data_IF_789099108663
#
_entry.id   IF_789099108663
#
_cell.length_a   1.000
_cell.length_b   1.000
_cell.length_c   1.000
_cell.angle_alpha   90.00
_cell.angle_beta   90.00
_cell.angle_gamma   90.00
#
_symmetry.space_group_name_H-M   'P 1'
#
loop_
_entity.id
_entity.type
_entity.pdbx_description
1 polymer ?
#
# COMPACT_ATOMS: atom_id res chain seq x y z
N UNK A 1 -12.64 -14.23 -23.53
CA UNK A 1 -11.15 -13.74 -23.42
C UNK A 1 -10.67 -13.59 -22.08
N UNK A 2 -11.59 -12.46 -21.98
CA UNK A 2 -11.83 -11.35 -20.13
C UNK A 2 -12.46 -12.19 -19.92
N UNK A 3 -13.25 -12.93 -19.43
CA UNK A 3 -13.76 -14.43 -18.31
C UNK A 3 -12.88 -14.94 -18.03
N UNK A 4 -12.33 -16.08 -19.19
CA UNK A 4 -11.06 -16.86 -18.63
C UNK A 4 -10.36 -16.13 -18.23
N UNK A 5 -9.96 -15.13 -18.08
CA UNK A 5 -8.54 -14.41 -17.51
C UNK A 5 -8.90 -14.70 -15.75
N UNK A 6 -10.34 -13.75 -15.78
CA UNK A 6 -10.40 -13.70 -14.56
C UNK A 6 -10.82 -14.76 -13.51
N UNK A 7 -11.44 -16.27 -14.32
CA UNK A 7 -11.52 -17.13 -13.46
C UNK A 7 -10.07 -17.93 -13.39
N UNK A 8 -9.30 -17.59 -14.01
CA UNK A 8 -7.65 -18.06 -13.90
C UNK A 8 -7.10 -17.67 -12.26
N UNK A 9 -7.43 -16.16 -12.55
CA UNK A 9 -6.97 -14.64 -11.31
C UNK A 9 -7.42 -15.13 -9.99
N UNK A 10 -8.56 -16.05 -10.18
CA UNK A 10 -9.69 -16.40 -8.99
C UNK A 10 -9.31 -17.53 -8.50
N UNK A 11 -8.25 -18.46 -9.45
CA UNK A 11 -7.28 -19.79 -8.64
C UNK A 11 -6.77 -19.45 -7.42
N UNK A 12 -5.91 -17.58 -7.67
CA UNK A 12 -5.00 -17.50 -6.95
C UNK A 12 -5.57 -16.80 -6.08
N UNK A 13 -6.90 -16.59 -4.81
CA UNK A 13 -7.26 -16.33 -4.53
C UNK A 13 -6.82 -16.57 -3.01
N UNK A 14 -7.03 -17.72 -2.96
CA UNK A 14 -6.30 -18.56 -1.06
C UNK A 14 -4.54 -17.77 -1.17
N UNK A 15 -3.91 -18.23 -2.44
CA UNK A 15 -2.77 -17.65 -2.08
C UNK A 15 -2.49 -16.14 -2.02
N UNK A 16 -3.17 -15.50 -2.89
CA UNK A 16 -3.19 -13.89 -2.16
C UNK A 16 -3.57 -13.46 -1.05
N UNK A 17 -4.80 -14.16 -0.90
CA UNK A 17 -4.92 -14.19 0.93
C UNK A 17 -4.26 -14.46 1.74
N UNK A 18 -3.25 -15.43 1.45
CA UNK A 18 -2.38 -15.82 2.93
C UNK A 18 -1.01 -14.91 2.38
N UNK A 19 -0.42 -14.87 1.38
CA UNK A 19 0.16 -13.58 0.70
C UNK A 19 0.53 -12.71 1.84
N UNK A 20 -0.73 -11.61 1.64
CA UNK A 20 -1.09 -10.51 1.92
C UNK A 20 -1.32 -10.61 3.56
N UNK A 21 -2.26 -11.16 3.82
CA UNK A 21 -2.53 -11.45 5.60
C UNK A 21 -1.12 -11.67 6.28
N UNK A 22 -0.35 -12.62 6.14
CA UNK A 22 0.99 -13.03 7.12
C UNK A 22 2.04 -11.05 6.66
N UNK A 23 1.83 -10.19 5.68
CA UNK A 23 2.23 -8.70 5.46
C UNK A 23 1.64 -8.09 6.13
N UNK A 24 0.05 -8.19 6.59
CA UNK A 24 -0.88 -7.26 7.43
C UNK A 24 -0.42 -7.45 8.79
N UNK A 25 -0.52 -8.72 9.04
CA UNK A 25 -0.08 -9.48 10.77
C UNK A 25 1.18 -8.77 11.18
N UNK A 26 2.05 -8.92 9.95
CA UNK A 26 3.56 -8.45 10.45
C UNK A 26 3.61 -6.84 10.48
N UNK A 27 3.30 -6.02 9.65
CA UNK A 27 2.63 -4.89 9.98
C UNK A 27 2.09 -4.20 11.05
N UNK A 28 0.87 -5.03 11.26
CA UNK A 28 0.59 -4.88 12.51
C UNK A 28 0.84 -4.82 13.74
N UNK A 29 1.84 -5.83 14.21
CA UNK A 29 2.66 -6.27 15.03
C UNK A 29 3.78 -5.03 15.22
N UNK A 30 4.76 -4.91 13.92
CA UNK A 30 5.52 -3.98 14.35
C UNK A 30 4.55 -2.57 14.53
N UNK A 31 3.50 -2.15 14.21
CA UNK A 31 2.83 -0.75 14.34
C UNK A 31 2.77 -0.92 16.02
N UNK A 32 1.95 -2.14 16.41
CA UNK A 32 1.53 -1.92 17.65
C UNK A 32 3.01 -1.74 18.65
N UNK A 33 4.00 -2.03 18.53
CA UNK A 33 5.15 -2.21 19.62
C UNK A 33 5.75 -0.56 19.32
N UNK A 34 5.82 -0.50 17.97
CA UNK A 34 5.88 1.05 17.88
C UNK A 34 5.42 2.51 18.89
N UNK A 35 4.03 2.12 18.39
CA UNK A 35 3.23 2.28 19.43
C UNK A 35 3.36 2.54 20.95
N UNK A 36 3.45 1.38 21.40
CA UNK A 36 3.88 0.54 23.05
C UNK A 36 4.90 1.74 22.97
N UNK A 37 6.17 1.31 22.74
CA UNK A 37 7.61 2.39 22.88
C UNK A 37 7.32 3.98 22.97
N UNK A 38 6.45 4.27 22.45
CA UNK A 38 5.88 6.06 22.34
C UNK A 38 4.91 6.01 23.91
N UNK A 39 4.56 4.98 24.14
CA UNK A 39 3.10 4.79 24.66
C UNK A 39 4.10 4.89 26.71
N UNK A 40 5.36 4.90 26.60
CA UNK A 40 5.84 3.98 27.42
C UNK A 40 5.91 5.29 28.61
N UNK A 41 5.49 6.43 28.15
CA UNK A 41 5.44 7.69 29.44
C UNK A 41 3.71 7.93 29.55
N UNK A 42 3.06 6.87 28.80
CA UNK A 42 1.53 7.34 29.17
C UNK A 42 0.90 6.48 30.32
N UNK A 43 -0.28 6.75 30.90
CA UNK A 43 -1.19 5.40 31.69
C UNK A 43 -1.46 4.21 30.99
N UNK A 44 -1.28 3.47 32.40
CA UNK A 44 -1.71 1.77 32.21
C UNK A 44 -2.98 1.50 31.43
N UNK A 45 -3.88 2.84 31.02
CA UNK A 45 -5.20 2.53 30.66
C UNK A 45 -5.22 2.88 28.97
N UNK A 46 -4.37 3.69 28.48
CA UNK A 46 -4.04 4.34 27.47
C UNK A 46 -2.96 3.18 26.55
N UNK A 47 -2.42 2.22 27.64
CA UNK A 47 -1.60 1.27 27.18
C UNK A 47 -2.32 0.22 26.40
N UNK A 48 -3.34 0.01 27.60
CA UNK A 48 -4.44 -0.88 27.08
C UNK A 48 -5.24 -0.91 26.18
N UNK A 49 -5.61 0.22 25.75
CA UNK A 49 -6.64 0.48 24.77
C UNK A 49 -6.01 0.61 23.50
N UNK A 50 -4.50 0.58 23.12
CA UNK A 50 -3.88 0.29 22.36
C UNK A 50 -4.03 -0.99 21.80
N UNK A 51 -3.39 -1.91 22.76
CA UNK A 51 -3.71 -3.24 22.41
C UNK A 51 -5.24 -3.82 21.78
N UNK A 52 -6.16 -3.15 22.57
CA UNK A 52 -7.26 -3.69 22.41
C UNK A 52 -8.52 -2.94 21.27
N UNK A 53 -7.48 -2.18 20.63
CA UNK A 53 -8.09 -1.03 19.69
C UNK A 53 -9.33 -2.56 18.44
N UNK A 54 -10.20 -1.74 17.69
CA UNK A 54 -10.63 -2.82 17.04
C UNK A 54 -10.20 -1.82 15.87
N UNK A 55 -8.51 -2.48 15.00
CA UNK A 55 -8.60 -2.80 13.36
C UNK A 55 -9.01 -3.97 12.87
N UNK A 56 -10.42 -4.35 12.79
CA UNK A 56 -10.78 -5.62 12.26
C UNK A 56 -11.36 -5.30 10.67
N UNK A 57 -12.21 -4.08 10.49
CA UNK A 57 -12.33 -3.48 9.53
C UNK A 57 -11.69 -2.95 8.57
N UNK A 58 -10.54 -2.42 9.33
CA UNK A 58 -9.50 -1.56 8.47
C UNK A 58 -8.38 -3.02 7.70
N UNK A 59 -8.66 -3.80 8.66
CA UNK A 59 -7.48 -5.17 8.21
C UNK A 59 -8.17 -5.97 6.91
N UNK A 60 -9.68 -5.68 6.75
CA UNK A 60 -10.35 -7.13 6.15
C UNK A 60 -10.72 -5.97 4.97
N UNK A 61 -10.66 -4.72 4.80
CA UNK A 61 -10.44 -3.91 3.10
C UNK A 61 -8.83 -3.87 2.89
N UNK A 62 -7.85 -3.57 3.72
CA UNK A 62 -6.63 -3.95 3.05
C UNK A 62 -6.12 -4.99 2.37
N UNK A 63 -6.95 -6.06 3.21
CA UNK A 63 -6.71 -7.54 2.70
C UNK A 63 -7.50 -7.97 1.49
N UNK A 64 -7.98 -7.17 1.22
CA UNK A 64 -9.02 -7.26 0.26
C UNK A 64 -8.30 -6.52 -1.35
N UNK A 65 -8.03 -5.14 -0.79
CA UNK A 65 -7.12 -4.52 -1.57
C UNK A 65 -5.99 -5.04 -2.27
N UNK A 66 -5.12 -5.57 -1.24
CA UNK A 66 -4.17 -6.37 -1.43
C UNK A 66 -3.82 -7.71 -2.58
N UNK A 67 -5.12 -8.39 -2.29
CA UNK A 67 -5.61 -9.36 -2.84
C UNK A 67 -5.76 -9.09 -4.05
N UNK A 68 -6.65 -7.85 -4.58
CA UNK A 68 -6.81 -7.39 -6.01
C UNK A 68 -5.16 -7.09 -6.59
N UNK A 69 -4.45 -6.41 -6.00
CA UNK A 69 -3.21 -6.08 -6.11
C UNK A 69 -2.24 -7.00 -6.79
N UNK A 70 -2.43 -8.18 -5.79
CA UNK A 70 -1.59 -9.13 -6.30
C UNK A 70 -2.07 -10.17 -7.79
N UNK A 71 -3.78 -10.33 -7.47
CA UNK A 71 -3.95 -10.93 -8.66
C UNK A 71 -4.18 -10.00 -10.05
N UNK A 72 -4.07 -8.66 -9.98
CA UNK A 72 -3.81 -7.90 -11.29
C UNK A 72 -2.46 -8.13 -11.88
N UNK A 73 -1.56 -8.67 -10.98
CA UNK A 73 0.07 -9.04 -11.90
C UNK A 73 -0.29 -9.64 -13.68
N UNK A 74 -0.92 -10.91 -13.03
CA UNK A 74 -0.84 -11.96 -14.26
C UNK A 74 -2.16 -11.67 -15.27
N UNK A 75 -3.00 -10.64 -14.91
CA UNK A 75 -3.87 -10.36 -15.20
C UNK A 75 -3.61 -8.58 -16.10
N UNK A 76 -2.67 -7.91 -15.76
CA UNK A 76 -1.81 -7.32 -16.87
C UNK A 76 -1.18 -7.92 -17.89
N UNK A 77 -0.55 -9.11 -17.14
CA UNK A 77 0.61 -8.92 -17.88
C UNK A 77 0.06 -10.30 -18.96
N UNK A 78 -1.08 -11.07 -19.03
CA UNK A 78 -1.97 -11.42 -20.36
C UNK A 78 -2.47 -10.71 -20.97
N UNK A 79 -3.15 -9.26 -20.27
CA UNK A 79 -3.86 -8.75 -21.27
C UNK A 79 -2.23 -8.02 -22.30
N UNK A 80 -1.75 -7.67 -21.42
CA UNK A 80 -0.58 -6.96 -22.43
C UNK A 80 0.02 -8.06 -23.67
N UNK A 81 0.22 -9.08 -23.23
CA UNK A 81 0.59 -10.28 -24.22
C UNK A 81 -0.17 -9.94 -25.12
N UNK A 82 -2.09 -10.17 -24.99
CA UNK A 82 -2.90 -10.23 -26.19
C UNK A 82 -2.59 -8.50 -27.08
N UNK A 83 -2.58 -7.81 -26.50
CA UNK A 83 -2.88 -6.88 -27.10
C UNK A 83 -1.52 -6.30 -28.04
N UNK A 84 -0.10 -6.86 -27.81
CA UNK A 84 0.87 -7.07 -28.36
C UNK A 84 0.98 -7.79 -29.75
N UNK A 85 0.19 -9.21 -29.48
CA UNK A 85 -0.36 -10.16 -30.43
C UNK A 85 -0.98 -10.06 -31.49
N UNK A 86 -1.53 -9.03 -31.18
CA UNK A 86 -3.08 -8.76 -32.05
C UNK A 86 -2.51 -7.47 -32.96
N UNK A 87 -1.77 -6.62 -32.13
CA UNK A 87 -0.69 -5.26 -32.87
C UNK A 87 0.26 -6.02 -34.29
N UNK A 88 0.64 -7.13 -33.73
CA UNK A 88 1.86 -7.44 -34.21
C UNK A 88 1.31 -8.39 -35.54
N UNK A 89 0.39 -9.07 -35.32
CA UNK A 89 -0.61 -9.89 -36.65
C UNK A 89 -1.39 -8.72 -37.81
N UNK A 90 -1.38 -7.45 -37.37
CA UNK A 90 -2.34 -6.41 -38.26
C UNK A 90 -0.59 -5.86 -39.08
N UNK A 91 0.49 -5.35 -37.89
CA UNK A 91 1.49 -4.76 -38.77
C UNK A 91 2.67 -5.69 -39.16
N UNK A 92 2.51 -6.95 -39.15
CA UNK A 92 3.16 -8.23 -40.05
C UNK A 92 4.40 -8.21 -39.41
N UNK A 93 4.67 -8.42 -37.84
CA UNK A 93 5.94 -8.31 -37.18
C UNK A 93 6.72 -9.60 -37.36
N UNK A 94 8.09 -9.97 -36.86
CA UNK A 94 8.78 -11.22 -37.23
C UNK A 94 8.32 -11.95 -35.97
N UNK A 95 8.03 -13.58 -35.87
CA UNK A 95 7.72 -14.30 -34.93
C UNK A 95 8.86 -13.96 -33.43
N UNK A 96 10.32 -13.87 -34.16
CA UNK A 96 11.42 -13.42 -33.17
C UNK A 96 10.85 -11.96 -32.26
N UNK A 97 10.36 -10.91 -32.90
CA UNK A 97 10.17 -9.47 -32.24
C UNK A 97 9.10 -10.13 -31.22
N UNK A 98 8.00 -10.70 -31.83
CA UNK A 98 7.06 -10.82 -30.56
C UNK A 98 7.48 -11.63 -29.28
N UNK A 99 7.95 -12.55 -29.63
CA UNK A 99 8.48 -13.59 -28.69
C UNK A 99 9.92 -12.04 -27.75
N UNK A 100 10.41 -11.38 -28.20
CA UNK A 100 11.18 -10.41 -27.45
C UNK A 100 10.00 -9.44 -26.59
N UNK A 101 9.27 -8.87 -27.55
CA UNK A 101 8.29 -7.96 -26.01
C UNK A 101 7.31 -8.69 -25.46
N UNK A 102 6.96 -9.93 -25.92
CA UNK A 102 6.71 -11.00 -24.77
C UNK A 102 7.12 -11.49 -23.29
N UNK A 103 8.91 -11.71 -23.59
CA UNK A 103 10.06 -11.37 -22.60
C UNK A 103 10.09 -10.22 -21.89
N UNK A 104 9.89 -9.14 -22.95
CA UNK A 104 10.21 -7.74 -21.85
C UNK A 104 8.69 -7.50 -20.85
N UNK A 105 7.45 -7.83 -21.05
CA UNK A 105 6.44 -7.97 -20.04
C UNK A 105 6.67 -8.38 -18.99
N UNK A 106 7.46 -9.54 -18.96
CA UNK A 106 7.96 -10.26 -17.88
C UNK A 106 9.19 -8.92 -16.77
N UNK A 107 9.43 -8.08 -17.38
CA UNK A 107 10.34 -7.11 -16.48
C UNK A 107 9.51 -6.15 -15.99
N UNK A 108 8.10 -5.69 -16.31
CA UNK A 108 7.19 -4.45 -16.37
C UNK A 108 6.73 -5.12 -15.41
N UNK A 109 6.16 -6.43 -15.09
CA UNK A 109 5.24 -6.94 -14.10
C UNK A 109 6.68 -7.56 -13.03
N UNK A 110 7.88 -7.32 -12.97
CA UNK A 110 8.48 -7.40 -11.77
C UNK A 110 8.47 -6.02 -11.59
N UNK A 111 8.58 -5.04 -12.12
CA UNK A 111 8.74 -3.31 -11.59
C UNK A 111 7.49 -3.29 -10.82
N UNK A 112 6.28 -3.52 -11.34
CA UNK A 112 4.99 -3.22 -10.49
C UNK A 112 5.01 -4.27 -9.21
N UNK A 113 5.56 -5.59 -9.45
CA UNK A 113 5.45 -6.03 -8.27
C UNK A 113 5.94 -5.64 -7.27
N UNK A 114 7.31 -4.89 -7.39
CA UNK A 114 8.15 -3.90 -6.28
C UNK A 114 7.97 -2.88 -6.18
N UNK A 115 6.90 -2.41 -6.71
CA UNK A 115 6.35 -1.12 -6.29
C UNK A 115 4.98 -1.39 -5.42
N UNK A 116 4.25 -2.72 -5.64
CA UNK A 116 3.45 -2.83 -5.16
C UNK A 116 3.97 -3.82 -3.65
N UNK A 117 4.90 -4.29 -3.64
CA UNK A 117 5.67 -4.43 -2.16
C UNK A 117 6.07 -3.46 -1.17
N UNK A 118 6.87 -2.31 -1.89
CA UNK A 118 6.90 -1.01 -0.98
C UNK A 118 5.87 -0.78 -0.91
N UNK A 119 5.10 -0.24 -1.46
CA UNK A 119 3.73 0.60 -1.24
C UNK A 119 2.42 0.16 -0.33
N UNK A 120 2.54 -1.10 -0.26
CA UNK A 120 1.27 -2.03 0.37
C UNK A 120 1.68 -1.96 2.12
N UNK A 121 3.06 -2.18 1.98
CA UNK A 121 3.70 -2.20 3.25
C UNK A 121 3.56 -0.94 4.35
N UNK A 122 4.21 -0.08 3.63
CA UNK A 122 4.02 1.66 4.16
C UNK A 122 2.93 1.82 4.13
N UNK A 123 1.68 1.59 3.13
CA UNK A 123 0.11 1.77 3.26
C UNK A 123 -0.14 1.23 4.19
N UNK A 124 -0.26 -0.09 4.69
CA UNK A 124 -0.81 -0.73 6.20
C UNK A 124 -0.21 -0.17 7.16
N UNK A 125 1.11 0.24 7.50
CA UNK A 125 1.42 0.57 8.52
C UNK A 125 0.80 1.77 8.69
N UNK A 126 0.50 2.81 7.68
CA UNK A 126 0.07 4.22 7.56
C UNK A 126 -1.89 3.90 8.18
N UNK A 127 -2.03 2.92 7.70
CA UNK A 127 -3.54 3.05 7.86
C UNK A 127 -3.86 2.27 9.00
N UNK A 128 -2.98 1.34 9.76
CA UNK A 128 -2.78 0.81 11.24
C UNK A 128 -2.47 1.96 11.93
N UNK A 129 -1.28 3.05 11.71
CA UNK A 129 -1.18 4.10 12.63
C UNK A 129 -2.83 5.24 12.64
N UNK A 130 -3.41 5.19 11.50
CA UNK A 130 -4.41 6.09 11.66
C UNK A 130 -5.59 5.51 12.66
N UNK A 131 -6.12 4.40 12.31
CA UNK A 131 -7.15 3.50 13.19
C UNK A 131 -6.74 3.63 14.63
N UNK A 132 -5.38 3.21 15.01
CA UNK A 132 -5.30 3.67 16.73
C UNK A 132 -5.50 4.99 16.58
N UNK A 133 -4.26 6.13 15.48
CA UNK A 133 -4.74 7.17 16.59
C UNK A 133 -6.23 8.05 16.53
N UNK A 134 -6.94 7.67 15.69
CA UNK A 134 -8.33 7.93 15.74
C UNK A 134 -8.89 7.68 16.69
N UNK A 135 -8.91 6.24 17.44
CA UNK A 135 -9.74 5.48 18.00
C UNK A 135 -9.04 5.96 19.57
N UNK A 136 -7.85 6.93 19.87
CA UNK A 136 -7.19 7.61 20.85
C UNK A 136 -7.89 9.01 20.93
N UNK A 137 -8.64 9.54 19.53
CA UNK A 137 -9.36 10.86 19.88
C UNK A 137 -7.74 11.79 19.03
N UNK A 138 -7.10 11.07 18.62
CA UNK A 138 -6.10 11.68 17.51
C UNK A 138 -7.15 12.64 16.32
N UNK A 139 -7.41 13.87 16.44
CA UNK A 139 -7.85 14.86 15.18
C UNK A 139 -7.01 14.47 13.88
N UNK A 140 -5.52 14.88 14.22
CA UNK A 140 -4.58 14.94 12.69
C UNK A 140 -2.82 14.40 13.27
N UNK A 141 -2.02 14.69 12.86
CA UNK A 141 -0.64 14.22 12.99
C UNK A 141 0.52 15.55 12.03
N UNK A 142 1.48 15.09 12.54
CA UNK A 142 2.36 16.18 12.12
C UNK A 142 3.14 15.51 10.93
N UNK A 143 3.36 15.41 9.39
CA UNK A 143 3.93 15.26 8.54
C UNK A 143 5.38 14.95 8.67
N UNK A 144 5.67 13.74 8.91
CA UNK A 144 7.26 13.37 8.87
C UNK A 144 7.45 12.81 7.62
N UNK A 145 8.65 13.09 6.81
CA UNK A 145 9.54 12.36 5.58
C UNK A 145 11.23 12.05 6.24
N UNK A 146 11.24 10.56 5.35
CA UNK A 146 12.66 10.35 5.66
C UNK A 146 13.74 10.95 5.52
N UNK A 147 13.58 12.26 5.01
CA UNK A 147 14.86 13.66 4.51
C UNK A 147 15.47 13.23 3.85
N UNK A 148 15.45 11.84 3.45
CA UNK A 148 16.72 11.20 2.53
C UNK A 148 15.83 11.89 0.74
N UNK A 149 16.96 11.72 0.03
CA UNK A 149 17.31 12.06 -1.59
C UNK A 149 15.50 11.70 -2.27
N UNK A 150 15.33 10.55 -2.16
CA UNK A 150 14.21 10.26 -2.98
C UNK A 150 12.47 10.47 -2.83
N UNK A 151 12.74 11.54 -1.21
CA UNK A 151 11.90 11.99 -0.97
C UNK A 151 11.13 13.22 -2.30
N UNK A 152 10.04 13.09 -2.75
CA UNK A 152 9.52 14.00 -4.06
C UNK A 152 9.57 15.68 -3.22
N UNK A 153 9.77 16.30 -4.04
CA UNK A 153 9.43 17.78 -3.42
C UNK A 153 8.01 17.94 -3.22
N UNK A 154 6.83 17.79 -3.08
CA UNK A 154 5.49 18.08 -2.66
C UNK A 154 5.57 17.42 -1.31
N UNK A 155 6.12 16.77 -1.31
CA UNK A 155 6.06 15.35 0.15
C UNK A 155 7.44 16.20 1.30
N UNK A 156 8.34 16.77 0.28
CA UNK A 156 9.50 17.96 1.64
C UNK A 156 8.76 18.72 1.55
N UNK A 157 7.95 19.54 1.15
CA UNK A 157 6.91 20.69 1.27
C UNK A 157 6.06 20.47 2.43
N UNK A 158 6.04 18.82 3.30
CA UNK A 158 4.37 18.33 4.03
C UNK A 158 5.06 18.28 4.98
N UNK A 159 6.66 18.64 5.38
CA UNK A 159 7.75 18.38 6.62
C UNK A 159 6.62 18.79 7.59
N UNK A 160 6.72 18.67 8.83
CA UNK A 160 6.39 19.69 10.05
C UNK A 160 5.06 20.26 9.85
N UNK A 161 4.61 19.83 8.82
CA UNK A 161 2.94 20.52 8.85
C UNK A 161 1.88 19.59 9.23
N UNK A 162 0.78 20.16 10.30
CA UNK A 162 -0.25 19.37 10.57
C UNK A 162 -1.43 18.90 9.43
N UNK A 163 -1.99 17.73 9.71
CA UNK A 163 -2.71 16.84 8.89
C UNK A 163 -3.69 16.90 9.66
N UNK A 164 -5.13 17.11 9.82
CA UNK A 164 -6.13 16.09 9.72
C UNK A 164 -6.29 14.87 9.22
N UNK A 165 -6.93 13.67 9.79
CA UNK A 165 -7.43 12.78 9.33
C UNK A 165 -7.97 12.23 8.50
N UNK A 166 -9.35 13.00 8.61
CA UNK A 166 -10.34 13.81 7.36
C UNK A 166 -10.10 14.07 6.36
N UNK A 167 -9.20 15.28 6.35
CA UNK A 167 -9.05 15.72 5.35
C UNK A 167 -7.52 15.90 4.28
N UNK A 168 -7.02 14.85 4.01
CA UNK A 168 -6.25 14.00 3.75
C UNK A 168 -5.78 15.26 2.46
N UNK A 169 -4.16 15.66 2.56
CA UNK A 169 -3.89 16.46 1.06
C UNK A 169 -3.87 15.68 -0.32
N UNK A 170 -3.95 16.15 -1.68
CA UNK A 170 -3.54 15.55 -2.56
C UNK A 170 -1.93 16.21 -3.09
N UNK A 171 -1.02 15.36 -3.17
CA UNK A 171 -0.03 15.13 -3.53
C UNK A 171 0.39 15.12 -4.70
N UNK A 172 1.28 15.24 -5.68
CA UNK A 172 1.65 14.57 -6.85
C UNK A 172 -0.25 13.85 -7.80
N UNK A 173 -0.84 14.43 -8.07
CA UNK A 173 -2.32 14.10 -8.08
C UNK A 173 -2.82 13.03 -7.78
N UNK A 174 -2.31 12.80 -6.34
CA UNK A 174 -2.98 11.80 -5.37
C UNK A 174 -3.20 12.54 -4.18
N UNK A 175 -4.86 11.68 -3.62
CA UNK A 175 -4.94 12.15 -2.85
C UNK A 175 -4.61 11.32 -1.10
N UNK A 176 -3.95 11.22 0.11
CA UNK A 176 -3.95 10.57 0.66
C UNK A 176 -2.55 11.05 1.78
N UNK A 177 -2.13 10.30 2.91
CA UNK A 177 -1.90 10.66 4.14
C UNK A 177 -0.27 10.19 3.85
N UNK A 178 0.34 10.80 4.70
CA UNK A 178 1.73 10.22 4.84
C UNK A 178 1.76 8.86 5.07
N UNK A 179 2.76 8.09 4.00
CA UNK A 179 3.16 6.98 4.08
C UNK A 179 2.03 6.12 3.12
N UNK A 180 0.82 6.75 3.06
CA UNK A 180 -0.12 5.68 2.25
C UNK A 180 0.15 5.85 0.93
N UNK A 181 0.94 6.76 0.18
CA UNK A 181 0.93 7.06 -1.26
C UNK A 181 1.98 6.47 -1.94
N UNK A 182 1.78 5.92 -3.54
CA UNK A 182 3.02 5.04 -4.26
C UNK A 182 4.49 5.45 -4.00
N UNK A 183 4.80 3.93 -3.66
CA UNK A 183 6.62 4.39 -3.32
C UNK A 183 6.89 5.94 -1.98
N UNK A 184 5.90 5.64 -1.13
CA UNK A 184 6.34 6.93 -0.31
C UNK A 184 6.82 6.89 0.83
N UNK A 185 7.76 7.50 1.56
CA UNK A 185 8.67 7.49 2.59
C UNK A 185 8.27 8.36 3.65
N UNK A 186 7.37 8.64 3.76
CA UNK A 186 6.39 9.71 4.83
C UNK A 186 6.26 8.58 5.81
N UNK A 187 5.89 8.87 7.05
CA UNK A 187 5.22 8.69 7.79
C UNK A 187 4.05 9.96 8.90
N UNK A 188 3.07 9.27 9.43
CA UNK A 188 2.15 10.23 10.18
C UNK A 188 3.06 10.10 11.31
N UNK A 189 2.91 11.71 12.69
CA UNK A 189 3.58 11.60 13.89
C UNK A 189 2.39 11.44 14.03
N UNK A 190 1.67 10.58 14.79
CA UNK A 190 0.00 11.38 15.34
C UNK A 190 0.57 12.39 16.70
N UNK A 191 -0.46 13.65 16.60
CA UNK A 191 -1.06 13.87 17.35
C UNK A 191 -2.15 13.59 18.92
N UNK A 192 -1.37 12.73 19.63
CA UNK A 192 -2.46 12.35 20.92
C UNK A 192 -3.01 13.22 21.94
N UNK A 193 -4.09 13.86 21.94
CA UNK A 193 -4.72 14.37 23.07
C UNK A 193 -4.29 14.24 24.50
N UNK A 194 -3.71 15.13 25.40
CA UNK A 194 -3.82 14.54 26.47
C UNK A 194 -5.08 14.31 27.30
N UNK A 195 -5.12 12.79 28.12
CA UNK A 195 -6.10 12.37 28.58
C UNK A 195 -5.97 12.78 30.18
#
# INVERSE_FOLDING_TARGET
MIASLNEYANTLQFWAQNAAGRILTDVALRDEKTWLIYAKDLSRGVREQIRNTDTGAVYQQLLNDQVRLIKSLPLDAAQRIHDLSTRSLIEGNRSSEIAGLIMATGRVTRSRANTIARTEVSRASCVFTQARAENLGSEGYIWRTSEDGDVRPSHKAMNGKFVAWDSPPTLDNLKGHAGCLPNCRCYAEPVIPEI
#
